data_IF_511615820134
#
_entry.id   IF_511615820134
#
_cell.length_a   1.000
_cell.length_b   1.000
_cell.length_c   1.000
_cell.angle_alpha   90.00
_cell.angle_beta   90.00
_cell.angle_gamma   90.00
#
_symmetry.space_group_name_H-M   'P 1'
#
loop_
_entity.id
_entity.type
_entity.pdbx_description
1 polymer ?
#
# COMPACT_ATOMS: atom_id res chain seq x y z
N UNK A 1 29.42 -9.34 -1.92
CA UNK A 1 29.88 -9.70 -3.41
C UNK A 1 28.48 -8.46 -3.96
N UNK A 2 27.27 -8.17 -3.56
CA UNK A 2 26.28 -7.99 -4.15
C UNK A 2 26.73 -6.21 -4.54
N UNK A 3 27.67 -5.94 -3.59
CA UNK A 3 27.78 -4.53 -3.77
C UNK A 3 28.77 -4.26 -5.05
N UNK A 4 29.44 -5.61 -5.63
CA UNK A 4 30.18 -5.14 -6.42
C UNK A 4 29.63 -5.06 -8.00
N UNK A 5 28.75 -6.29 -8.14
CA UNK A 5 27.87 -6.24 -9.46
C UNK A 5 27.21 -5.23 -9.60
N UNK A 6 26.62 -4.12 -8.74
CA UNK A 6 26.16 -2.60 -8.57
C UNK A 6 27.04 -1.70 -8.97
N UNK A 7 28.27 -1.81 -8.20
CA UNK A 7 29.30 -0.56 -8.46
C UNK A 7 29.61 -1.12 -10.09
N UNK A 8 30.17 -2.24 -10.64
CA UNK A 8 30.24 -2.37 -12.05
C UNK A 8 29.25 -1.73 -12.95
N UNK A 9 27.93 -2.01 -13.02
CA UNK A 9 26.91 -1.37 -13.46
C UNK A 9 26.38 -0.12 -13.29
N UNK A 10 26.96 0.41 -12.30
CA UNK A 10 26.86 2.40 -12.06
C UNK A 10 27.96 2.75 -12.89
N UNK A 11 29.46 1.86 -13.02
CA UNK A 11 30.16 2.38 -13.66
C UNK A 11 30.24 2.35 -15.14
N UNK A 12 29.61 1.60 -15.69
CA UNK A 12 29.12 1.34 -16.66
C UNK A 12 28.22 2.22 -17.15
N UNK A 13 27.12 2.50 -16.10
CA UNK A 13 26.21 3.29 -17.01
C UNK A 13 26.69 4.98 -16.78
N UNK A 14 27.69 4.98 -15.58
CA UNK A 14 28.40 6.64 -16.25
C UNK A 14 29.33 6.84 -17.33
N UNK A 15 29.77 5.48 -17.84
CA UNK A 15 30.78 5.35 -18.87
C UNK A 15 30.40 5.76 -20.27
N UNK A 16 29.02 5.19 -20.19
CA UNK A 16 28.14 4.91 -21.75
C UNK A 16 27.51 6.55 -21.10
N UNK A 17 27.15 6.86 -20.44
CA UNK A 17 26.96 8.16 -20.01
C UNK A 17 27.40 9.81 -20.70
N UNK A 18 29.26 9.85 -20.00
CA UNK A 18 30.08 10.07 -20.48
C UNK A 18 30.50 10.25 -21.84
N UNK A 19 30.59 9.10 -22.68
CA UNK A 19 31.30 8.91 -23.91
C UNK A 19 30.35 9.08 -24.75
N UNK A 20 29.11 9.29 -24.47
CA UNK A 20 27.94 9.60 -25.86
C UNK A 20 28.43 8.27 -26.65
N UNK A 21 28.82 7.35 -26.15
CA UNK A 21 28.64 5.89 -27.01
C UNK A 21 27.01 5.46 -27.48
N UNK A 22 26.82 5.07 -28.66
CA UNK A 22 26.03 4.61 -29.85
C UNK A 22 25.32 3.30 -29.42
N UNK A 23 24.55 2.99 -28.41
CA UNK A 23 23.96 1.84 -27.89
C UNK A 23 23.85 1.02 -28.56
N UNK A 24 24.18 0.19 -29.33
CA UNK A 24 23.72 -1.20 -29.94
C UNK A 24 21.95 -1.26 -29.76
N UNK A 25 21.24 -1.18 -30.83
CA UNK A 25 19.69 -2.59 -30.30
C UNK A 25 19.86 -3.01 -29.12
N UNK A 26 20.95 -4.38 -29.30
CA UNK A 26 20.87 -5.15 -28.31
C UNK A 26 21.08 -4.88 -26.78
N UNK A 27 22.69 -4.08 -26.85
CA UNK A 27 22.95 -2.99 -25.50
C UNK A 27 21.49 -2.18 -25.21
N UNK A 28 21.21 -1.78 -25.80
CA UNK A 28 20.24 -0.74 -25.35
C UNK A 28 18.90 -1.53 -25.33
N UNK A 29 18.47 -2.52 -25.26
CA UNK A 29 17.73 -3.28 -25.11
C UNK A 29 17.75 -3.76 -23.36
N UNK A 30 19.53 -4.44 -23.12
CA UNK A 30 20.02 -4.55 -21.56
C UNK A 30 20.30 -3.45 -20.58
N UNK A 31 20.46 -2.28 -21.13
CA UNK A 31 20.36 -1.11 -20.37
C UNK A 31 18.93 -0.87 -20.14
N UNK A 32 17.82 -0.94 -20.98
CA UNK A 32 16.56 -0.92 -20.69
C UNK A 32 15.69 -1.76 -19.75
N UNK A 33 16.35 -2.92 -19.50
CA UNK A 33 15.95 -3.96 -19.01
C UNK A 33 16.52 -3.53 -17.83
N UNK A 34 17.81 -3.31 -17.58
CA UNK A 34 18.12 -3.25 -16.18
C UNK A 34 17.63 -1.81 -15.24
N UNK A 35 17.28 -0.48 -16.28
CA UNK A 35 16.64 0.73 -15.88
C UNK A 35 15.35 0.28 -15.39
N UNK A 36 14.44 -0.70 -15.53
CA UNK A 36 13.30 -0.76 -15.47
C UNK A 36 12.96 -1.68 -14.51
N UNK A 37 14.34 -2.63 -14.03
CA UNK A 37 14.31 -3.95 -13.20
C UNK A 37 13.87 -3.25 -11.91
N UNK A 38 14.33 -2.27 -11.38
CA UNK A 38 13.77 -1.63 -9.33
C UNK A 38 12.17 -1.16 -9.58
N UNK A 39 11.66 -0.95 -10.91
CA UNK A 39 10.50 -0.69 -10.67
C UNK A 39 9.38 -1.59 -10.88
N UNK A 40 9.72 -3.00 -11.36
CA UNK A 40 9.00 -4.11 -11.36
C UNK A 40 9.51 -5.03 -10.08
N UNK A 41 10.34 -5.39 -9.77
CA UNK A 41 10.83 -6.09 -8.18
C UNK A 41 10.09 -5.21 -7.61
N UNK A 42 10.46 -3.61 -7.58
CA UNK A 42 10.13 -2.97 -6.58
C UNK A 42 8.22 -2.95 -6.43
N UNK A 43 7.72 -3.37 -7.07
CA UNK A 43 6.10 -3.04 -7.36
C UNK A 43 6.29 -4.70 -6.82
N UNK A 44 6.55 -5.84 -7.30
CA UNK A 44 6.10 -6.68 -7.17
C UNK A 44 6.94 -7.30 -5.90
N UNK A 45 7.45 -6.56 -4.88
CA UNK A 45 7.88 -6.95 -3.71
C UNK A 45 7.08 -5.90 -2.60
N UNK A 46 6.31 -5.12 -3.08
CA UNK A 46 5.47 -4.73 -2.68
C UNK A 46 3.72 -4.86 -2.58
N UNK A 47 3.53 -5.40 -3.69
CA UNK A 47 2.83 -6.79 -3.70
C UNK A 47 2.50 -7.68 -2.86
N UNK A 48 4.06 -8.43 -3.05
CA UNK A 48 3.89 -9.72 -1.87
C UNK A 48 3.90 -9.13 -0.68
N UNK A 49 5.08 -8.61 -0.10
CA UNK A 49 5.27 -8.03 1.29
C UNK A 49 4.11 -7.00 1.76
N UNK A 50 3.58 -6.24 0.93
CA UNK A 50 2.52 -5.40 0.78
C UNK A 50 1.32 -5.74 0.95
N UNK A 51 0.33 -6.85 0.47
CA UNK A 51 0.05 -7.75 1.11
C UNK A 51 0.23 -9.00 1.79
N UNK A 52 1.16 -9.54 2.75
CA UNK A 52 1.33 -9.90 3.28
C UNK A 52 1.21 -9.21 5.00
N UNK A 53 2.39 -7.55 4.87
CA UNK A 53 1.72 -6.91 6.04
C UNK A 53 0.20 -6.42 6.20
N UNK A 54 -0.19 -6.61 5.06
CA UNK A 54 -1.57 -6.08 5.41
C UNK A 54 -2.51 -7.20 5.99
N UNK A 55 -2.61 -8.57 5.54
CA UNK A 55 -3.25 -9.53 5.79
C UNK A 55 -2.59 -9.81 7.76
N UNK A 56 -1.58 -9.44 7.84
CA UNK A 56 -0.53 -10.09 9.10
C UNK A 56 -1.00 -8.88 9.92
N UNK A 57 -0.93 -7.78 9.88
CA UNK A 57 -1.31 -6.74 10.36
C UNK A 57 -2.70 -6.01 9.93
N UNK A 58 -3.43 -6.60 11.35
CA UNK A 58 -5.16 -5.84 11.42
C UNK A 58 -4.95 -4.21 12.08
N UNK A 59 -4.68 -3.54 10.60
CA UNK A 59 -4.36 -2.28 11.57
C UNK A 59 -5.19 -1.41 12.11
N UNK A 60 -6.28 -1.92 12.66
CA UNK A 60 -7.67 -1.99 13.26
C UNK A 60 -6.73 -2.00 15.17
N UNK A 61 -6.04 -3.02 15.65
CA UNK A 61 -5.54 -2.97 16.26
C UNK A 61 -4.04 -2.10 16.82
N UNK A 62 -3.91 -1.45 15.92
CA UNK A 62 -2.31 0.00 16.32
C UNK A 62 -3.10 1.06 16.90
N UNK A 63 -4.25 1.13 17.02
CA UNK A 63 -5.30 2.12 17.51
C UNK A 63 -6.31 2.10 18.39
N UNK A 64 -6.01 0.76 19.15
CA UNK A 64 -7.04 0.24 20.68
C UNK A 64 -7.80 1.49 21.41
N UNK A 65 -6.95 2.65 21.45
CA UNK A 65 -7.30 3.26 22.50
C UNK A 65 -8.74 4.33 21.80
N UNK A 66 -9.28 4.37 20.16
CA UNK A 66 -10.31 5.41 20.37
C UNK A 66 -11.07 4.44 20.65
N UNK A 67 -11.41 3.02 20.79
CA UNK A 67 -12.90 3.00 21.11
C UNK A 67 -12.67 2.42 22.50
N UNK A 68 -11.98 2.09 23.48
CA UNK A 68 -11.38 2.32 24.90
C UNK A 68 -11.92 3.79 25.99
N UNK A 69 -11.31 5.09 24.89
CA UNK A 69 -11.93 6.09 24.96
C UNK A 69 -13.50 6.11 24.63
N UNK A 70 -13.58 6.00 24.03
CA UNK A 70 -15.49 6.14 24.02
C UNK A 70 -16.41 5.08 24.80
N UNK A 71 -15.72 3.83 25.02
CA UNK A 71 -16.78 3.72 26.46
C UNK A 71 -16.12 4.13 28.16
N UNK A 72 -14.96 4.25 28.30
CA UNK A 72 -14.75 5.15 29.46
C UNK A 72 -15.71 6.53 29.33
N UNK A 73 -15.76 7.06 28.18
CA UNK A 73 -16.79 8.44 28.15
C UNK A 73 -17.93 8.27 28.47
N UNK A 74 -18.32 7.19 28.32
CA UNK A 74 -19.76 6.36 28.13
C UNK A 74 -20.08 6.57 29.66
N UNK A 75 -19.01 5.90 30.15
CA UNK A 75 -19.21 5.56 31.59
C UNK A 75 -19.10 6.95 32.66
N UNK A 76 -18.37 7.73 32.13
CA UNK A 76 -18.54 8.77 33.19
C UNK A 76 -19.60 9.60 33.16
N UNK A 77 -20.30 9.93 31.68
CA UNK A 77 -21.70 10.62 31.53
C UNK A 77 -22.57 9.75 32.20
N UNK A 78 -22.83 8.09 32.90
CA UNK A 78 -23.64 7.40 33.30
C UNK A 78 -23.54 8.26 34.48
N UNK A 79 -22.52 8.38 35.02
CA UNK A 79 -22.14 8.58 36.49
C UNK A 79 -22.64 9.69 36.95
N UNK A 80 -22.56 11.13 35.98
CA UNK A 80 -22.62 12.11 35.95
C UNK A 80 -24.67 12.37 36.11
N UNK A 81 -24.87 11.63 35.42
CA UNK A 81 -26.31 11.76 35.20
C UNK A 81 -26.98 10.85 36.78
N UNK A 82 -26.38 9.90 37.61
CA UNK A 82 -26.67 9.28 38.76
C UNK A 82 -26.49 10.52 39.84
N UNK A 83 -25.58 11.56 39.81
CA UNK A 83 -25.58 12.52 40.91
C UNK A 83 -26.30 13.49 40.45
N UNK A 84 -26.59 13.68 39.30
CA UNK A 84 -27.95 15.37 39.07
C UNK A 84 -29.52 14.97 39.99
N UNK A 85 -29.75 13.25 39.63
CA UNK A 85 -30.74 12.58 40.09
C UNK A 85 -30.60 12.23 41.56
N UNK A 86 -29.71 12.42 42.33
CA UNK A 86 -29.35 11.58 43.42
C UNK A 86 -29.90 14.04 44.56
N UNK A 87 -29.23 14.88 43.84
CA UNK A 87 -29.43 16.02 44.01
C UNK A 87 -30.73 16.56 44.27
N UNK A 88 -31.74 15.72 42.79
CA UNK A 88 -33.17 16.89 43.16
C UNK A 88 -33.78 15.53 43.78
N UNK A 89 -33.54 14.82 44.26
CA UNK A 89 -34.37 14.03 45.76
C UNK A 89 -33.51 14.44 46.95
N UNK A 90 -32.58 14.85 47.31
CA UNK A 90 -32.00 15.82 48.42
C UNK A 90 -32.72 17.34 48.02
N UNK A 91 -33.33 17.92 46.86
CA UNK A 91 -33.89 19.28 46.92
C UNK A 91 -34.98 19.20 47.93
N UNK A 92 -34.83 19.94 49.06
CA UNK A 92 -35.49 19.93 50.06
C UNK A 92 -36.89 19.99 50.34
N UNK A 93 -37.99 19.49 50.04
CA UNK A 93 -39.71 19.50 49.97
C UNK A 93 -39.67 20.66 50.06
N UNK A 94 -40.22 21.87 49.68
CA UNK A 94 -40.68 23.08 50.21
C UNK A 94 -41.08 23.11 51.29
N UNK A 95 -41.16 23.63 52.34
CA UNK A 95 -42.05 23.23 53.75
C UNK A 95 -43.85 23.77 53.02
N UNK A 96 -44.55 22.92 53.43
CA UNK A 96 -46.07 22.59 53.24
C UNK A 96 -46.54 23.83 53.16
N UNK A 97 -46.45 24.94 52.98
CA UNK A 97 -47.79 26.09 52.64
C UNK A 97 -49.06 25.42 53.24
N UNK A 98 -50.07 25.63 54.05
CA UNK A 98 -51.59 25.39 53.68
C UNK A 98 -52.19 26.04 52.43
N UNK A 99 -52.86 24.85 52.00
CA UNK A 99 -53.84 25.35 50.70
C UNK A 99 -54.28 26.57 50.36
N UNK A 100 -54.38 27.96 50.11
CA UNK A 100 -55.63 28.42 49.59
C UNK A 100 -56.61 27.87 48.96
N UNK A 101 -57.65 28.23 50.15
CA UNK A 101 -58.98 28.18 48.63
C UNK A 101 -59.31 28.46 47.66
N UNK A 102 -59.54 27.75 46.92
CA UNK A 102 -59.87 27.58 45.37
C UNK A 102 -60.75 29.16 45.03
N UNK A 103 -60.37 30.02 44.22
CA UNK A 103 -61.08 30.12 42.38
C UNK A 103 -61.21 29.39 41.84
N UNK A 104 -62.40 29.38 41.31
CA UNK A 104 -63.72 29.26 40.38
C UNK A 104 -62.83 29.72 39.22
N UNK A 105 -63.22 29.23 38.27
CA UNK A 105 -63.04 28.97 37.02
C UNK A 105 -63.25 30.19 35.86
N UNK A 106 -62.51 30.25 34.82
CA UNK A 106 -62.60 31.29 33.77
C UNK A 106 -61.53 30.63 32.54
N UNK A 107 -62.44 30.00 31.28
CA UNK A 107 -62.15 29.84 30.04
C UNK A 107 -61.97 30.68 28.96
N UNK A 108 -60.77 30.60 28.25
CA UNK A 108 -60.23 30.80 26.73
C UNK A 108 -58.62 31.61 26.91
N UNK A 109 -58.54 31.93 25.75
CA UNK A 109 -58.72 31.55 24.49
C UNK A 109 -57.66 30.79 23.23
N UNK A 110 -58.23 30.31 22.72
CA UNK A 110 -57.71 30.22 21.28
C UNK A 110 -57.01 31.27 20.74
N UNK A 111 -55.56 31.18 19.98
CA UNK A 111 -55.45 32.02 18.80
C UNK A 111 -54.56 30.56 17.67
N UNK A 112 -55.22 31.05 16.79
CA UNK A 112 -54.21 30.14 15.71
C UNK A 112 -53.09 31.77 14.72
N UNK A 113 -52.60 31.27 13.97
CA UNK A 113 -51.27 32.43 13.05
C UNK A 113 -50.07 32.68 14.04
N UNK A 114 -49.27 32.45 13.49
CA UNK A 114 -48.58 32.69 11.80
C UNK A 114 -46.97 32.39 12.11
N UNK A 115 -46.36 32.27 11.43
CA UNK A 115 -45.05 33.02 10.46
C UNK A 115 -44.18 31.97 10.03
N UNK A 116 -43.64 31.28 9.09
CA UNK A 116 -43.62 31.93 7.56
C UNK A 116 -41.40 31.84 7.45
N UNK A 117 -41.36 30.50 6.48
CA UNK A 117 -40.32 31.07 5.71
C UNK A 117 -39.01 30.35 6.15
N UNK A 118 -37.70 30.01 5.14
CA UNK A 118 -37.85 30.20 3.63
C UNK A 118 -37.24 28.99 3.15
N UNK A 119 -37.38 28.70 1.81
CA UNK A 119 -36.78 27.85 0.54
C UNK A 119 -35.65 27.72 0.05
N UNK A 120 -35.01 26.62 0.16
CA UNK A 120 -33.60 26.67 -0.40
C UNK A 120 -33.61 26.35 -2.28
N UNK A 121 -32.08 27.02 -2.65
CA UNK A 121 -32.48 26.91 -3.87
C UNK A 121 -32.14 25.77 -4.83
N UNK A 122 -33.03 26.18 -5.86
CA UNK A 122 -32.81 25.15 -7.12
C UNK A 122 -31.18 25.54 -7.28
N UNK A 123 -30.22 24.50 -7.84
CA UNK A 123 -29.16 24.01 -8.53
C UNK A 123 -29.57 23.66 -9.57
N UNK A 124 -29.16 24.22 -10.71
CA UNK A 124 -29.06 24.18 -12.02
C UNK A 124 -28.72 22.77 -12.65
N UNK A 125 -29.51 22.46 -13.24
CA UNK A 125 -28.98 21.27 -14.61
C UNK A 125 -28.04 21.81 -15.72
N UNK A 126 -27.43 21.12 -15.83
CA UNK A 126 -26.65 21.03 -17.50
C UNK A 126 -24.83 20.38 -17.13
N UNK A 127 -24.89 19.21 -17.59
CA UNK A 127 -23.72 18.60 -18.10
C UNK A 127 -23.95 17.05 -18.79
N UNK A 128 -23.47 16.30 -19.92
CA UNK A 128 -24.15 16.24 -20.95
C UNK A 128 -23.45 14.19 -20.52
N UNK A 129 -24.53 13.51 -21.41
CA UNK A 129 -24.85 12.48 -21.49
C UNK A 129 -23.35 12.08 -22.20
N UNK A 130 -22.44 10.92 -21.44
CA UNK A 130 -21.88 10.18 -22.29
C UNK A 130 -22.90 8.38 -22.22
N UNK A 131 -22.93 8.07 -23.11
CA UNK A 131 -23.91 6.91 -23.36
C UNK A 131 -23.22 5.47 -22.37
N UNK A 132 -23.77 5.50 -21.36
CA UNK A 132 -23.94 4.01 -20.88
C UNK A 132 -24.07 3.15 -21.24
N UNK A 133 -23.39 2.21 -21.51
CA UNK A 133 -23.80 0.44 -21.39
C UNK A 133 -24.43 -0.24 -20.57
N UNK A 134 -25.58 -0.72 -20.58
CA UNK A 134 -26.45 -1.53 -20.31
C UNK A 134 -26.33 -2.24 -19.13
N UNK A 135 -25.52 -2.06 -18.26
CA UNK A 135 -25.11 -2.94 -16.93
C UNK A 135 -26.68 -3.75 -16.50
N UNK A 136 -26.63 -5.20 -16.52
CA UNK A 136 -27.43 -6.09 -15.79
C UNK A 136 -27.96 -5.94 -14.27
N UNK A 137 -28.96 -5.34 -14.32
CA UNK A 137 -30.01 -5.24 -13.37
C UNK A 137 -29.71 -6.22 -12.32
N UNK A 138 -28.78 -6.14 -11.39
CA UNK A 138 -28.53 -7.08 -10.03
C UNK A 138 -29.90 -6.76 -8.58
N UNK A 139 -30.76 -7.88 -8.96
CA UNK A 139 -31.29 -8.08 -8.41
C UNK A 139 -31.08 -8.00 -6.92
N UNK A 140 -31.72 -6.47 -6.29
CA UNK A 140 -31.01 -6.74 -4.50
C UNK A 140 -32.00 -7.28 -3.96
N UNK A 141 -31.57 -8.94 -3.38
CA UNK A 141 -31.94 -9.56 -2.70
C UNK A 141 -31.69 -8.65 -0.93
N UNK A 142 -33.10 -8.44 -0.33
CA UNK A 142 -33.20 -7.77 0.75
C UNK A 142 -32.71 -8.58 1.73
N UNK A 143 -31.27 -9.46 1.70
CA UNK A 143 -30.44 -9.71 2.60
C UNK A 143 -30.89 -9.28 4.82
N UNK A 144 -31.81 -9.75 5.07
CA UNK A 144 -31.81 -9.25 6.34
C UNK A 144 -30.38 -9.40 7.38
N UNK A 145 -30.11 -8.28 7.80
CA UNK A 145 -28.81 -8.10 8.13
C UNK A 145 -29.06 -8.92 9.76
N UNK A 146 -28.89 -10.43 9.84
CA UNK A 146 -28.97 -10.92 11.02
C UNK A 146 -27.60 -10.37 11.84
N UNK A 147 -27.75 -10.10 13.17
CA UNK A 147 -26.75 -9.21 14.02
C UNK A 147 -25.95 -10.41 14.22
N UNK A 148 -24.60 -10.73 13.38
CA UNK A 148 -24.07 -11.78 13.30
C UNK A 148 -22.93 -11.23 15.18
N UNK A 149 -22.52 -12.27 15.72
CA UNK A 149 -21.92 -12.26 17.25
C UNK A 149 -20.84 -11.19 16.86
N UNK A 150 -20.69 -10.13 17.54
CA UNK A 150 -19.29 -9.48 17.27
C UNK A 150 -18.21 -10.48 17.82
N UNK A 151 -17.77 -11.10 16.48
CA UNK A 151 -16.54 -12.22 16.77
C UNK A 151 -15.34 -11.36 17.78
N UNK A 152 -14.97 -11.67 19.40
CA UNK A 152 -14.30 -10.76 19.91
C UNK A 152 -12.86 -12.05 19.47
N UNK A 153 -11.85 -11.07 18.89
CA UNK A 153 -10.65 -11.73 18.43
C UNK A 153 -9.90 -11.83 19.32
N UNK A 154 -9.36 -12.72 19.24
CA UNK A 154 -8.05 -13.00 20.65
C UNK A 154 -7.32 -11.19 20.42
N UNK A 155 -6.76 -10.34 21.23
CA UNK A 155 -5.77 -9.53 21.23
C UNK A 155 -4.48 -10.30 21.19
N UNK A 156 -3.73 -10.49 20.26
CA UNK A 156 -2.43 -10.90 20.34
C UNK A 156 -1.30 -9.79 20.87
N UNK A 157 -0.66 -10.70 21.58
CA UNK A 157 0.54 -10.19 22.22
C UNK A 157 1.20 -9.05 21.63
N UNK A 158 1.92 -8.01 21.92
CA UNK A 158 2.10 -7.06 21.67
C UNK A 158 3.95 -7.74 20.91
N UNK A 159 4.18 -8.48 21.25
CA UNK A 159 5.76 -9.22 21.38
C UNK A 159 5.33 -9.62 19.99
N UNK A 160 4.26 -10.57 19.60
CA UNK A 160 4.71 -11.07 18.32
C UNK A 160 4.20 -10.76 17.09
N UNK A 161 3.16 -8.99 17.30
CA UNK A 161 3.08 -8.63 16.43
C UNK A 161 4.47 -7.68 15.95
N UNK A 162 5.60 -7.40 16.89
CA UNK A 162 7.39 -7.00 16.63
C UNK A 162 7.55 -7.81 16.40
N UNK A 163 7.70 -9.14 16.43
CA UNK A 163 8.43 -10.20 15.49
C UNK A 163 7.60 -10.04 14.14
N UNK A 164 6.69 -10.21 14.00
CA UNK A 164 5.34 -10.37 13.09
C UNK A 164 6.64 -9.10 11.50
N UNK A 165 6.54 -7.89 12.28
CA UNK A 165 7.00 -6.81 11.49
C UNK A 165 8.30 -6.86 11.19
N UNK A 166 9.25 -7.04 12.53
CA UNK A 166 10.85 -7.65 11.76
C UNK A 166 11.09 -8.33 10.73
N UNK A 167 10.30 -9.81 10.53
CA UNK A 167 10.35 -11.11 10.12
C UNK A 167 10.06 -10.38 8.49
N UNK A 168 8.53 -9.55 8.29
CA UNK A 168 8.18 -9.08 7.28
C UNK A 168 9.37 -8.35 6.72
N UNK A 169 10.14 -7.14 7.23
CA UNK A 169 10.91 -6.36 6.76
C UNK A 169 12.24 -7.21 6.41
N UNK A 170 12.37 -8.25 6.91
CA UNK A 170 13.63 -8.88 7.11
C UNK A 170 13.81 -9.53 5.41
N UNK A 171 12.82 -9.90 5.35
CA UNK A 171 11.83 -10.78 4.12
C UNK A 171 12.28 -10.08 3.07
N UNK A 172 11.57 -8.64 3.09
CA UNK A 172 11.37 -7.83 2.11
C UNK A 172 12.90 -7.61 1.68
N UNK A 173 13.77 -6.78 2.76
CA UNK A 173 15.31 -6.57 2.14
C UNK A 173 15.75 -8.03 1.99
N UNK A 174 15.59 -9.42 2.04
CA UNK A 174 16.43 -10.08 1.56
C UNK A 174 15.99 -10.46 0.03
N UNK A 175 14.50 -10.34 -0.26
CA UNK A 175 14.03 -10.78 -1.52
C UNK A 175 14.47 -9.38 -2.48
N UNK A 176 14.56 -8.11 -2.13
CA UNK A 176 14.80 -7.22 -2.99
C UNK A 176 15.97 -7.16 -3.43
N UNK A 177 17.48 -7.90 -2.03
CA UNK A 177 18.75 -7.74 -2.44
C UNK A 177 18.87 -9.13 -3.40
N UNK A 178 18.18 -10.61 -3.10
CA UNK A 178 18.59 -11.55 -4.38
C UNK A 178 17.42 -11.24 -5.59
N UNK A 179 16.92 -10.22 -5.83
CA UNK A 179 16.10 -9.81 -7.20
C UNK A 179 17.01 -8.97 -7.97
N UNK A 180 17.94 -8.04 -6.93
CA UNK A 180 18.85 -7.18 -7.73
C UNK A 180 19.98 -8.04 -8.10
N UNK A 181 20.25 -8.36 -7.45
CA UNK A 181 21.80 -9.29 -7.55
C UNK A 181 21.41 -10.57 -8.70
N UNK A 182 20.88 -11.05 -8.98
CA UNK A 182 19.95 -11.78 -10.02
C UNK A 182 19.99 -11.08 -11.43
N UNK A 183 18.85 -9.58 -11.64
CA UNK A 183 19.34 -8.82 -12.50
C UNK A 183 20.52 -8.05 -12.95
N UNK A 184 21.20 -7.74 -12.20
CA UNK A 184 22.25 -7.50 -12.61
C UNK A 184 23.46 -8.55 -13.00
N UNK A 185 23.32 -9.70 -12.72
CA UNK A 185 23.79 -10.69 -13.38
C UNK A 185 23.24 -11.21 -14.81
N UNK A 186 22.19 -11.12 -14.81
CA UNK A 186 21.42 -10.94 -16.24
C UNK A 186 21.50 -10.06 -17.25
N UNK A 187 21.74 -8.85 -16.41
CA UNK A 187 22.09 -7.87 -17.06
C UNK A 187 23.88 -7.96 -17.73
N UNK A 188 24.79 -8.31 -17.14
CA UNK A 188 26.33 -8.37 -17.18
C UNK A 188 26.15 -9.27 -18.16
N UNK A 189 25.20 -10.41 -17.91
CA UNK A 189 25.50 -11.92 -18.92
C UNK A 189 24.59 -11.54 -20.22
N UNK A 190 23.78 -10.26 -20.16
CA UNK A 190 23.47 -9.66 -21.43
C UNK A 190 24.31 -8.58 -22.32
N UNK A 191 25.86 -8.02 -21.64
CA UNK A 191 26.42 -7.13 -22.07
C UNK A 191 27.81 -8.43 -22.54
N UNK A 192 28.15 -9.71 -21.82
CA UNK A 192 29.49 -10.26 -22.15
C UNK A 192 28.86 -11.01 -24.00
N UNK A 193 27.33 -11.78 -24.03
CA UNK A 193 27.10 -12.48 -24.74
C UNK A 193 26.84 -11.29 -26.12
N UNK A 194 26.92 -9.60 -25.99
CA UNK A 194 27.13 -9.62 -27.12
C UNK A 194 27.95 -9.63 -28.25
N UNK A 195 27.62 -10.11 -29.53
CA UNK A 195 28.64 -10.47 -30.53
C UNK A 195 29.82 -10.09 -30.95
N UNK A 196 29.14 -8.52 -30.41
CA UNK A 196 30.92 -7.69 -30.68
C UNK A 196 31.41 -7.52 -29.79
N UNK A 197 32.62 -8.31 -29.75
CA UNK A 197 33.53 -8.30 -28.59
C UNK A 197 34.44 -7.27 -28.64
N UNK A 198 34.57 -6.66 -30.03
CA UNK A 198 35.16 -5.44 -30.54
C UNK A 198 34.65 -3.96 -29.60
N UNK A 199 33.82 -4.05 -29.35
CA UNK A 199 32.94 -3.09 -28.85
C UNK A 199 33.60 -2.03 -27.18
N UNK A 200 33.51 -0.48 -27.34
CA UNK A 200 34.47 0.04 -26.37
C UNK A 200 33.98 -0.78 -24.84
N UNK A 201 32.35 -0.63 -24.98
CA UNK A 201 31.41 -1.39 -23.89
C UNK A 201 32.10 -3.03 -23.19
N UNK A 202 32.43 -3.58 -24.35
CA UNK A 202 32.65 -4.80 -23.72
C UNK A 202 33.90 -5.01 -23.29
N UNK A 203 34.80 -4.33 -23.64
CA UNK A 203 36.08 -4.15 -23.22
C UNK A 203 36.69 -3.12 -21.95
N UNK A 204 35.59 -2.30 -22.07
CA UNK A 204 35.23 -1.59 -19.88
C UNK A 204 34.62 -2.42 -19.41
N UNK A 205 33.80 -3.20 -19.76
CA UNK A 205 32.67 -3.46 -18.82
C UNK A 205 33.97 -5.11 -18.23
N UNK A 206 34.70 -5.88 -19.49
CA UNK A 206 35.49 -6.92 -18.77
C UNK A 206 37.33 -6.37 -17.85
N UNK A 207 37.38 -5.36 -18.20
CA UNK A 207 38.21 -4.52 -17.59
C UNK A 207 37.66 -4.19 -16.05
N UNK A 208 36.76 -3.57 -15.68
CA UNK A 208 35.82 -3.27 -14.58
C UNK A 208 35.79 -4.95 -14.35
N UNK A 209 35.07 -5.78 -14.81
CA UNK A 209 34.32 -7.11 -13.90
C UNK A 209 35.81 -8.10 -13.32
N UNK A 210 37.17 -7.55 -13.82
CA UNK A 210 38.41 -8.20 -13.75
C UNK A 210 39.18 -7.42 -12.62
N UNK A 211 38.97 -6.20 -12.55
CA UNK A 211 39.65 -5.20 -11.60
C UNK A 211 38.81 -5.71 -9.87
N UNK A 212 37.82 -5.70 -10.31
CA UNK A 212 36.26 -5.94 -8.80
C UNK A 212 36.35 -6.98 -8.77
N UNK A 213 36.31 -8.28 -9.45
CA UNK A 213 36.07 -9.66 -9.14
C UNK A 213 37.04 -10.64 -9.53
N UNK A 214 37.76 -10.96 -8.16
CA UNK A 214 38.83 -11.93 -8.34
C UNK A 214 38.08 -13.16 -9.16
N UNK A 215 36.48 -13.49 -9.21
CA UNK A 215 36.09 -14.53 -9.87
C UNK A 215 36.23 -14.39 -11.38
N UNK A 216 36.56 -13.32 -11.91
CA UNK A 216 36.04 -12.77 -13.57
C UNK A 216 36.12 -13.83 -14.04
N UNK A 217 36.81 -14.57 -14.24
CA UNK A 217 37.06 -15.91 -14.90
C UNK A 217 36.28 -16.93 -15.23
N UNK A 218 35.61 -16.85 -14.07
CA UNK A 218 34.32 -17.49 -14.20
C UNK A 218 33.11 -17.75 -14.92
N UNK A 219 32.89 -15.81 -15.12
CA UNK A 219 32.11 -15.21 -15.93
C UNK A 219 32.28 -15.73 -17.62
N UNK A 220 33.88 -15.49 -17.81
CA UNK A 220 34.38 -15.63 -19.12
C UNK A 220 34.43 -17.17 -19.65
N UNK A 221 34.43 -18.40 -18.68
CA UNK A 221 34.54 -19.48 -18.77
C UNK A 221 32.94 -20.03 -19.66
N UNK A 222 31.77 -19.35 -19.05
CA UNK A 222 30.51 -19.98 -20.07
C UNK A 222 30.59 -19.61 -21.21
N UNK A 223 30.98 -18.44 -21.83
CA UNK A 223 31.04 -17.71 -23.19
C UNK A 223 31.94 -18.90 -24.26
N UNK A 224 32.76 -19.56 -23.83
CA UNK A 224 33.51 -20.73 -24.35
C UNK A 224 32.44 -21.76 -24.54
N UNK A 225 31.49 -22.22 -23.89
CA UNK A 225 31.02 -23.41 -23.91
C UNK A 225 29.70 -22.88 -24.73
N UNK A 226 29.37 -21.79 -25.13
CA UNK A 226 28.30 -21.72 -26.39
C UNK A 226 28.74 -20.92 -27.76
N UNK A 227 29.83 -20.74 -27.25
CA UNK A 227 30.72 -20.13 -28.79
C UNK A 227 31.33 -21.95 -29.41
N UNK A 228 31.67 -22.60 -28.66
CA UNK A 228 31.88 -24.08 -29.25
C UNK A 228 30.30 -25.38 -29.38
N UNK A 229 29.08 -24.51 -29.14
CA UNK A 229 27.57 -25.22 -29.38
C UNK A 229 27.16 -24.40 -30.30
N UNK A 230 27.29 -23.11 -31.11
CA UNK A 230 26.25 -22.42 -31.68
C UNK A 230 26.96 -22.72 -32.86
N UNK A 231 28.16 -23.52 -33.30
CA UNK A 231 29.33 -23.21 -34.81
C UNK A 231 28.23 -24.04 -36.44
N UNK A 232 26.97 -24.81 -35.73
CA UNK A 232 26.62 -25.47 -37.03
C UNK A 232 25.17 -25.14 -37.20
N UNK A 233 24.77 -23.72 -36.52
CA UNK A 233 23.22 -23.48 -37.31
C UNK A 233 22.67 -22.59 -38.36
N UNK A 234 23.75 -22.61 -39.55
CA UNK A 234 23.82 -21.37 -40.47
C UNK A 234 23.24 -22.22 -41.74
N UNK A 235 22.67 -23.13 -41.53
CA UNK A 235 22.06 -23.52 -42.81
C UNK A 235 20.23 -23.94 -42.56
N UNK A 236 19.60 -22.81 -42.93
CA UNK A 236 18.55 -23.12 -42.63
C UNK A 236 17.93 -22.86 -44.60
N UNK A 237 17.72 -24.36 -44.96
CA UNK A 237 17.19 -24.08 -46.54
C UNK A 237 16.10 -22.64 -46.95
N UNK A 238 16.27 -22.14 -47.57
CA UNK A 238 15.15 -20.97 -48.02
C UNK A 238 13.79 -21.52 -48.64
#
# INVERSE_FOLDING_TARGET
>A
MVFLEKQILDHVGYFIASTKHQLSPEEKKCVDFYDNSPIYYGLANFAIWGSMAYFTLDFRSFFPNHQQRQQQQQQQQQEQQQQQQQQQQQKPRPPRTPPPASPVSQPAPRDPFAIQHPPAPIRNAANPRHPAFPAPARAASAAKKLPLPRAVRPVMPAWITLWGIAAISAGAFASTYYTSKWAARECLQCFIDVEDKKSELYKTTRRLLKEHNPDADKYFKIEKHFASAGGTGKDAPK
#
